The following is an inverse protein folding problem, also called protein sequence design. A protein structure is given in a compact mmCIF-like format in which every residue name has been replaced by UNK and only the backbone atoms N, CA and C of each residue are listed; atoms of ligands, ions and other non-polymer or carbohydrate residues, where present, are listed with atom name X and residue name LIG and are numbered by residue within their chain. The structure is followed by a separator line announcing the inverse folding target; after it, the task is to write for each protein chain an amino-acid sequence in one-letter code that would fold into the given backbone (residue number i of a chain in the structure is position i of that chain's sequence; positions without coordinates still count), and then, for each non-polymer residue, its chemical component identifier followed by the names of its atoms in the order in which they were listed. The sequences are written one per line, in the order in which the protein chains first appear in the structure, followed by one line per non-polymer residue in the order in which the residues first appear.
data_IF_579406279852
#
_entry.id   IF_579406279852
#
_cell.length_a   1.000
_cell.length_b   1.000
_cell.length_c   1.000
_cell.angle_alpha   90.00
_cell.angle_beta   90.00
_cell.angle_gamma   90.00
#
_symmetry.space_group_name_H-M   'P 1'
#
loop_
_entity.id
_entity.type
_entity.pdbx_description
1 polymer ?
#
# COMPACT_ATOMS: atom_id res chain seq x y z
N UNK A 1 -45.76 -12.91 52.41
CA UNK A 1 -45.30 -12.23 50.84
C UNK A 1 -44.17 -11.57 50.76
N UNK A 2 -43.58 -12.37 49.77
CA UNK A 2 -42.51 -11.83 48.82
C UNK A 2 -42.45 -11.30 47.63
N UNK A 3 -42.46 -9.95 47.61
CA UNK A 3 -42.43 -9.40 46.13
C UNK A 3 -41.11 -9.89 45.60
N UNK A 4 -40.91 -10.68 44.76
CA UNK A 4 -39.65 -10.69 43.57
C UNK A 4 -40.02 -9.61 42.51
N UNK A 5 -38.51 -8.84 42.92
CA UNK A 5 -38.48 -7.81 42.52
C UNK A 5 -38.42 -7.90 40.67
N UNK A 6 -39.19 -7.08 39.73
CA UNK A 6 -39.04 -6.95 38.50
C UNK A 6 -37.71 -7.62 37.58
N UNK A 7 -38.00 -8.38 36.89
CA UNK A 7 -37.00 -8.10 35.99
C UNK A 7 -37.12 -7.58 34.91
N UNK A 8 -35.81 -6.26 35.13
CA UNK A 8 -36.03 -5.47 34.22
C UNK A 8 -35.48 -5.76 32.71
N UNK A 9 -36.39 -6.08 31.88
CA UNK A 9 -35.80 -6.90 30.52
C UNK A 9 -35.52 -5.36 29.45
N UNK A 10 -34.43 -4.63 30.00
CA UNK A 10 -34.28 -3.52 29.14
C UNK A 10 -32.37 -3.56 28.73
N UNK A 11 -32.05 -4.73 27.95
CA UNK A 11 -30.55 -4.75 27.27
C UNK A 11 -30.67 -5.86 25.29
N UNK A 12 -31.05 -4.71 24.87
CA UNK A 12 -31.02 -5.34 23.14
C UNK A 12 -29.34 -4.98 22.78
N UNK A 13 -28.62 -3.66 23.39
CA UNK A 13 -27.55 -3.21 23.38
C UNK A 13 -26.57 -4.11 23.60
N UNK A 14 -26.74 -4.71 25.31
CA UNK A 14 -25.56 -5.82 25.01
C UNK A 14 -24.94 -6.98 24.48
N UNK A 15 -25.51 -7.53 23.86
CA UNK A 15 -25.51 -8.35 23.00
C UNK A 15 -24.56 -7.54 21.34
N UNK A 16 -24.86 -6.69 21.17
CA UNK A 16 -24.00 -5.64 19.99
C UNK A 16 -22.61 -5.60 20.72
N UNK A 17 -22.52 -5.57 21.74
CA UNK A 17 -21.17 -5.23 22.11
C UNK A 17 -20.63 -6.63 22.88
N UNK A 18 -21.05 -7.51 22.46
CA UNK A 18 -20.43 -8.99 22.89
C UNK A 18 -18.97 -9.16 22.54
N UNK A 19 -17.95 -9.93 23.21
CA UNK A 19 -16.60 -10.00 22.58
C UNK A 19 -16.85 -10.87 21.69
N UNK A 20 -17.90 -11.35 21.33
CA UNK A 20 -17.91 -12.65 20.11
C UNK A 20 -18.25 -11.75 18.83
N UNK A 21 -19.28 -10.77 19.04
CA UNK A 21 -19.49 -9.86 17.50
C UNK A 21 -18.53 -8.90 17.27
N UNK A 22 -17.78 -8.36 18.79
CA UNK A 22 -17.01 -7.25 18.15
C UNK A 22 -15.46 -8.22 17.52
N UNK A 23 -15.36 -8.85 17.83
CA UNK A 23 -14.30 -9.92 17.53
C UNK A 23 -14.45 -10.59 15.98
N UNK A 24 -15.63 -10.67 15.35
CA UNK A 24 -16.39 -10.84 14.41
C UNK A 24 -15.93 -9.73 13.46
N UNK A 25 -17.11 -8.92 13.82
CA UNK A 25 -16.68 -7.56 12.91
C UNK A 25 -15.10 -6.95 13.10
N UNK A 26 -14.17 -6.93 14.00
CA UNK A 26 -12.45 -6.71 13.82
C UNK A 26 -12.44 -7.48 12.87
N UNK A 27 -12.57 -8.94 12.75
CA UNK A 27 -12.22 -10.04 11.80
C UNK A 27 -12.49 -9.36 10.08
N UNK A 28 -13.75 -9.37 10.33
CA UNK A 28 -14.31 -8.98 8.28
C UNK A 28 -13.68 -7.72 8.29
N UNK A 29 -13.55 -6.62 9.05
CA UNK A 29 -13.01 -5.31 8.87
C UNK A 29 -11.59 -4.83 8.40
N UNK A 30 -10.84 -6.31 9.49
CA UNK A 30 -9.22 -6.10 9.10
C UNK A 30 -9.23 -7.12 8.17
N UNK A 31 -9.28 -7.99 8.07
CA UNK A 31 -8.81 -9.08 7.22
C UNK A 31 -9.53 -8.70 5.60
N UNK A 32 -10.17 -8.45 5.41
CA UNK A 32 -10.91 -8.26 3.93
C UNK A 32 -9.77 -6.87 3.55
N UNK A 33 -9.55 -6.53 4.21
CA UNK A 33 -8.48 -5.35 3.88
C UNK A 33 -6.84 -5.75 2.78
N UNK A 34 -6.44 -7.10 3.53
CA UNK A 34 -5.16 -7.73 3.05
C UNK A 34 -5.62 -8.10 1.37
N UNK A 35 -6.38 -7.73 0.65
CA UNK A 35 -6.49 -8.08 -0.42
C UNK A 35 -5.63 -7.57 -1.55
N UNK A 36 -4.74 -7.90 -0.73
CA UNK A 36 -3.20 -6.95 -1.54
C UNK A 36 -3.21 -7.12 -2.99
N UNK A 37 -3.99 -6.87 -3.64
CA UNK A 37 -3.99 -6.89 -5.30
C UNK A 37 -2.13 -7.24 -5.52
N UNK A 38 -2.32 -8.46 -6.32
CA UNK A 38 -0.81 -8.78 -6.98
C UNK A 38 -0.37 -8.07 -7.49
N UNK A 39 0.76 -6.64 -7.43
CA UNK A 39 0.83 -6.09 -8.14
C UNK A 39 1.87 -6.64 -9.03
N UNK A 40 1.52 -6.11 -10.11
CA UNK A 40 1.92 -6.16 -11.52
C UNK A 40 3.71 -5.91 -11.36
N UNK A 41 4.17 -6.75 -11.79
CA UNK A 41 5.92 -6.70 -11.99
C UNK A 41 5.86 -5.44 -13.20
N UNK A 42 6.95 -4.53 -12.51
CA UNK A 42 7.06 -3.66 -13.65
C UNK A 42 8.15 -3.82 -14.43
N UNK A 43 6.83 -3.96 -16.04
CA UNK A 43 7.36 -4.23 -17.06
C UNK A 43 8.35 -3.33 -17.44
N UNK A 44 9.18 -3.91 -18.15
CA UNK A 44 10.13 -2.89 -19.03
C UNK A 44 9.13 -1.78 -19.49
N UNK A 45 9.44 -0.58 -19.56
CA UNK A 45 8.86 0.81 -20.32
C UNK A 45 9.17 0.33 -21.68
N UNK A 46 8.52 0.04 -22.28
CA UNK A 46 8.99 0.73 -24.02
C UNK A 46 9.39 1.80 -24.42
N UNK A 47 10.34 2.45 -24.49
CA UNK A 47 10.37 3.74 -24.99
C UNK A 47 11.74 4.22 -23.99
N UNK A 48 12.33 3.52 -23.50
CA UNK A 48 13.41 4.23 -22.90
C UNK A 48 14.60 4.06 -23.75
N UNK A 49 15.58 5.08 -23.62
CA UNK A 49 17.01 5.13 -24.63
C UNK A 49 17.83 3.92 -23.25
N UNK A 50 17.77 3.02 -24.03
CA UNK A 50 18.86 1.96 -23.25
C UNK A 50 20.70 2.19 -23.79
N UNK A 51 20.47 2.98 -24.77
CA UNK A 51 21.77 3.31 -25.42
C UNK A 51 21.99 5.15 -25.77
N UNK A 52 22.71 6.09 -24.85
CA UNK A 52 22.95 7.13 -24.99
C UNK A 52 23.54 8.38 -23.90
N UNK A 53 24.14 9.46 -24.37
CA UNK A 53 24.70 10.37 -23.86
C UNK A 53 23.60 11.10 -22.72
N UNK A 54 22.86 10.09 -21.30
CA UNK A 54 22.19 10.62 -20.50
C UNK A 54 21.70 9.47 -19.21
N UNK A 55 21.04 10.18 -18.19
CA UNK A 55 20.35 8.54 -17.54
C UNK A 55 19.76 7.92 -17.69
N UNK A 56 19.98 6.56 -17.87
CA UNK A 56 19.51 5.57 -18.70
C UNK A 56 18.75 4.30 -17.16
N UNK A 57 18.18 3.97 -17.24
CA UNK A 57 17.11 3.50 -16.30
C UNK A 57 17.34 1.76 -15.93
N UNK A 58 17.49 1.40 -14.88
CA UNK A 58 18.30 -0.07 -14.60
C UNK A 58 16.65 -0.61 -13.76
N UNK A 59 16.62 -1.75 -13.81
CA UNK A 59 14.92 -2.46 -13.32
C UNK A 59 16.00 -3.26 -12.06
N UNK A 60 15.50 -2.57 -11.06
CA UNK A 60 15.68 -3.08 -9.48
C UNK A 60 14.64 -3.70 -8.55
N UNK A 61 15.03 -5.53 -7.71
CA UNK A 61 13.76 -6.18 -7.87
C UNK A 61 13.70 -5.70 -6.26
N UNK A 62 14.71 -4.56 -5.52
CA UNK A 62 13.52 -3.87 -4.53
C UNK A 62 13.10 -2.43 -5.33
N UNK A 63 11.42 -2.80 -4.69
CA UNK A 63 10.88 -0.99 -4.22
C UNK A 63 11.61 -0.41 -3.70
N UNK A 64 12.62 0.70 -3.76
CA UNK A 64 12.97 2.29 -3.24
C UNK A 64 12.01 3.36 -3.65
N UNK A 65 12.82 4.42 -2.84
CA UNK A 65 12.49 5.81 -2.94
C UNK A 65 12.69 6.50 -4.11
N UNK A 66 11.72 7.57 -4.72
CA UNK A 66 12.24 8.03 -6.12
C UNK A 66 13.40 9.48 -4.60
N UNK A 67 14.34 9.49 -5.56
CA UNK A 67 15.19 11.05 -4.75
C UNK A 67 14.09 12.26 -5.27
N UNK A 68 13.54 12.17 -6.46
CA UNK A 68 12.90 13.77 -7.01
C UNK A 68 11.48 13.82 -6.15
N UNK A 69 10.89 12.67 -6.65
CA UNK A 69 8.58 12.76 -6.22
C UNK A 69 8.59 11.84 -5.03
N UNK A 70 9.57 10.96 -4.16
CA UNK A 70 9.32 10.37 -3.14
C UNK A 70 8.21 8.92 -3.68
N UNK A 71 7.88 8.85 -4.25
CA UNK A 71 7.14 7.82 -5.06
C UNK A 71 7.70 5.93 -4.89
N UNK A 72 7.45 5.44 -4.90
CA UNK A 72 8.13 4.18 -4.68
C UNK A 72 8.43 3.43 -5.81
N UNK A 73 9.85 3.64 -6.64
CA UNK A 73 10.17 3.20 -7.81
C UNK A 73 10.89 1.98 -7.97
N UNK A 74 10.76 1.43 -8.97
CA UNK A 74 11.60 -0.29 -9.07
C UNK A 74 12.68 0.09 -10.21
N UNK A 75 13.36 1.51 -10.45
CA UNK A 75 14.59 2.07 -11.12
C UNK A 75 15.18 2.82 -10.61
N UNK A 76 16.33 2.37 -11.06
CA UNK A 76 17.66 2.92 -10.86
C UNK A 76 18.25 3.75 -11.99
N UNK A 77 19.10 4.74 -11.72
CA UNK A 77 19.78 5.26 -12.76
C UNK A 77 21.30 4.43 -13.14
N UNK A 78 21.23 3.49 -13.95
CA UNK A 78 22.75 2.62 -14.05
C UNK A 78 24.14 3.54 -14.42
N UNK A 79 24.03 4.84 -14.77
CA UNK A 79 25.06 6.03 -14.70
C UNK A 79 25.12 6.65 -13.16
N UNK A 80 24.24 6.78 -12.38
CA UNK A 80 24.49 7.83 -11.14
C UNK A 80 24.15 7.05 -10.26
N UNK A 81 23.60 5.27 -9.96
CA UNK A 81 22.76 4.74 -9.04
C UNK A 81 21.44 5.65 -7.86
N UNK A 82 21.09 7.03 -8.98
CA UNK A 82 20.19 7.59 -7.94
C UNK A 82 19.17 7.16 -8.56
N UNK A 83 17.98 6.76 -7.75
CA UNK A 83 16.65 6.06 -7.39
C UNK A 83 15.91 7.20 -8.48
N UNK A 84 14.86 6.77 -9.71
CA UNK A 84 14.21 7.63 -10.20
C UNK A 84 13.15 7.04 -10.68
N UNK A 85 12.09 7.68 -10.82
CA UNK A 85 10.75 7.51 -11.83
C UNK A 85 10.90 7.55 -12.82
N UNK A 86 10.34 6.81 -13.90
CA UNK A 86 10.17 6.70 -15.30
C UNK A 86 9.01 6.99 -15.48
N UNK A 87 8.15 6.84 -14.67
CA UNK A 87 6.62 7.26 -15.52
C UNK A 87 6.19 8.75 -15.29
N UNK A 88 7.28 9.14 -14.06
CA UNK A 88 6.99 10.87 -13.97
C UNK A 88 7.83 11.66 -14.89
N UNK A 89 8.59 10.87 -15.57
CA UNK A 89 9.70 11.50 -16.34
C UNK A 89 10.99 11.65 -15.01
N UNK A 90 11.49 11.34 -13.86
CA UNK A 90 12.08 12.13 -13.26
C UNK A 90 13.50 11.75 -13.71
N UNK A 91 13.68 10.84 -14.69
CA UNK A 91 15.40 10.93 -14.98
C UNK A 91 15.63 11.56 -16.09
N UNK A 92 14.53 12.71 -16.27
CA UNK A 92 15.01 13.92 -17.45
C UNK A 92 14.70 15.22 -16.64
N UNK A 93 14.21 15.20 -15.86
CA UNK A 93 14.50 16.49 -14.80
C UNK A 93 15.47 16.47 -13.66
N UNK A 94 16.47 15.08 -13.61
CA UNK A 94 17.86 14.87 -12.88
C UNK A 94 18.79 15.77 -13.40
N UNK A 95 18.65 16.24 -14.66
CA UNK A 95 19.98 16.59 -15.61
C UNK A 95 20.03 18.35 -15.88
N UNK A 96 18.68 18.90 -15.75
CA UNK A 96 18.24 20.28 -15.18
C UNK A 96 19.19 20.58 -13.91
#
# INVERSE_FOLDING_TARGET
MVDMAVANNNKPMDQLMSPVVLHDITYEYLRKGEQRKSRQAASIVEGLPQYGVGHYPMNIEKQLRCVLCHSRVCWQCKKCLKRLCVEKACFENFDT
#
